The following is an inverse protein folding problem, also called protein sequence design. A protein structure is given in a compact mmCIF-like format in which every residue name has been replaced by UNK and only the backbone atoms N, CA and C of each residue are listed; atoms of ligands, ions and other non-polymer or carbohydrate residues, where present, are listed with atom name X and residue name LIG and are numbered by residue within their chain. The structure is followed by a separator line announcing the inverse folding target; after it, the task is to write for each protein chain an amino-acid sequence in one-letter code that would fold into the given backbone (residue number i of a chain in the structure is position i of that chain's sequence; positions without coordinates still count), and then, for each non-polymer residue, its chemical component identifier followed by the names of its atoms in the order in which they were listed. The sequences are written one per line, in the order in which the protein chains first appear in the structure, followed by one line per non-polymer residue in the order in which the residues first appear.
data_IF_107631160080
#
_entry.id   IF_107631160080
#
_cell.length_a   1.000
_cell.length_b   1.000
_cell.length_c   1.000
_cell.angle_alpha   90.00
_cell.angle_beta   90.00
_cell.angle_gamma   90.00
#
_symmetry.space_group_name_H-M   'P 1'
#
loop_
_entity.id
_entity.type
_entity.pdbx_description
1 polymer ?
#
# COMPACT_ATOMS: atom_id res chain seq x y z
N UNK A 1 28.43 11.88 -3.68
CA UNK A 1 28.24 13.04 -5.15
C UNK A 1 27.90 11.75 -5.91
N UNK A 2 27.60 12.19 -6.83
CA UNK A 2 27.09 11.87 -8.64
C UNK A 2 27.54 12.30 -9.87
N UNK A 3 28.17 11.58 -10.00
CA UNK A 3 28.80 12.19 -11.42
C UNK A 3 28.66 11.17 -12.96
N UNK A 4 28.68 11.65 -14.06
CA UNK A 4 28.49 11.49 -14.90
C UNK A 4 30.02 10.91 -15.66
N UNK A 5 30.42 9.55 -16.38
CA UNK A 5 31.58 9.43 -16.66
C UNK A 5 31.09 8.80 -18.31
N UNK A 6 31.82 9.35 -18.87
CA UNK A 6 31.71 9.31 -20.46
C UNK A 6 33.35 8.49 -20.71
N UNK A 7 33.17 7.12 -21.30
CA UNK A 7 34.04 6.06 -21.71
C UNK A 7 34.66 6.31 -22.94
N UNK A 8 35.27 6.86 -23.24
CA UNK A 8 35.87 7.58 -24.31
C UNK A 8 35.92 5.97 -25.90
N UNK A 9 36.35 4.93 -25.27
CA UNK A 9 36.63 3.43 -25.98
C UNK A 9 35.30 2.56 -26.02
N UNK A 10 34.37 3.00 -25.81
CA UNK A 10 32.99 1.98 -25.03
C UNK A 10 32.05 2.60 -25.66
N UNK A 11 31.75 3.86 -25.72
CA UNK A 11 30.80 4.80 -25.63
C UNK A 11 29.35 4.58 -24.56
N UNK A 12 30.07 4.07 -23.74
CA UNK A 12 29.21 4.04 -22.06
C UNK A 12 29.27 5.35 -21.70
N UNK A 13 28.39 5.53 -21.33
CA UNK A 13 28.22 6.52 -20.25
C UNK A 13 27.48 6.31 -18.75
N UNK A 14 28.19 6.14 -18.07
CA UNK A 14 28.57 5.64 -16.21
C UNK A 14 27.74 6.86 -15.15
N UNK A 15 26.99 6.52 -14.54
CA UNK A 15 26.64 7.00 -13.35
C UNK A 15 27.42 6.68 -12.46
N UNK A 16 28.13 7.23 -11.66
CA UNK A 16 29.09 6.96 -10.39
C UNK A 16 28.63 7.61 -9.30
N UNK A 17 28.37 6.98 -8.28
CA UNK A 17 28.04 7.32 -7.06
C UNK A 17 28.95 7.11 -6.08
N UNK A 18 29.40 8.64 -5.60
CA UNK A 18 30.39 8.42 -4.19
C UNK A 18 29.56 8.18 -2.78
N UNK A 19 29.49 7.10 -2.17
CA UNK A 19 28.91 7.42 -0.55
C UNK A 19 29.69 6.27 0.26
N UNK A 20 29.83 6.91 1.50
CA UNK A 20 31.02 6.44 2.79
C UNK A 20 31.72 5.39 2.26
N UNK A 21 32.54 6.64 1.61
CA UNK A 21 34.00 6.56 0.87
C UNK A 21 33.86 4.91 0.06
N UNK A 22 33.30 4.55 -0.02
CA UNK A 22 32.76 3.81 -1.46
C UNK A 22 32.28 4.18 -2.63
N UNK A 23 32.47 3.76 -4.12
CA UNK A 23 32.30 3.87 -5.27
C UNK A 23 31.62 2.59 -5.80
N UNK A 24 30.32 3.38 -6.26
CA UNK A 24 29.02 2.38 -6.54
C UNK A 24 28.83 2.77 -8.30
N UNK A 25 29.02 2.09 -9.20
CA UNK A 25 28.22 2.57 -10.66
C UNK A 25 26.70 1.77 -10.44
N UNK A 26 26.08 3.15 -11.17
CA UNK A 26 24.70 2.46 -11.09
C UNK A 26 24.02 2.35 -12.32
N UNK A 27 23.58 1.00 -12.39
CA UNK A 27 23.03 0.16 -13.30
C UNK A 27 21.89 0.70 -13.56
N UNK A 28 21.27 1.02 -15.07
CA UNK A 28 19.99 1.23 -14.85
C UNK A 28 19.09 -0.24 -14.94
N UNK A 29 17.79 0.26 -14.75
CA UNK A 29 16.96 -0.70 -14.54
C UNK A 29 16.88 -1.30 -15.42
N UNK A 30 16.51 -1.89 -16.39
CA UNK A 30 15.72 -2.88 -17.70
C UNK A 30 14.81 -3.76 -17.10
N UNK A 31 13.77 -4.38 -17.80
CA UNK A 31 13.04 -5.78 -17.39
C UNK A 31 14.37 -7.03 -17.10
N UNK A 32 14.15 -7.70 -16.41
CA UNK A 32 15.10 -8.83 -16.71
C UNK A 32 14.30 -9.45 -17.75
N UNK A 33 15.61 -9.98 -18.55
CA UNK A 33 15.49 -11.15 -19.49
C UNK A 33 14.52 -12.53 -18.98
N UNK A 34 14.20 -12.52 -17.99
CA UNK A 34 12.94 -13.69 -18.04
C UNK A 34 11.45 -13.02 -16.72
N UNK A 35 11.52 -11.34 -16.94
CA UNK A 35 10.42 -10.98 -17.03
C UNK A 35 9.08 -11.67 -17.53
N UNK A 36 8.04 -11.51 -17.08
CA UNK A 36 6.65 -12.09 -17.64
C UNK A 36 6.02 -11.16 -17.20
N UNK A 37 5.46 -10.21 -16.78
CA UNK A 37 4.56 -9.52 -16.58
C UNK A 37 3.29 -9.93 -16.45
N UNK A 38 2.69 -10.51 -17.42
CA UNK A 38 1.34 -11.34 -17.73
C UNK A 38 0.77 -11.93 -16.75
N UNK A 39 2.03 -12.85 -16.09
CA UNK A 39 1.96 -13.68 -15.21
C UNK A 39 1.21 -13.13 -13.94
N UNK A 40 2.01 -12.08 -13.24
CA UNK A 40 1.62 -11.29 -12.18
C UNK A 40 0.38 -10.56 -12.24
N UNK A 41 -0.20 -9.84 -13.36
CA UNK A 41 -1.20 -9.32 -13.96
C UNK A 41 -2.30 -10.07 -13.77
N UNK A 42 -1.98 -11.91 -14.43
CA UNK A 42 -3.15 -12.54 -14.18
C UNK A 42 -3.92 -12.62 -12.72
N UNK A 43 -2.43 -13.31 -11.77
CA UNK A 43 -2.50 -13.23 -10.73
C UNK A 43 -3.33 -12.33 -10.05
N UNK A 44 -2.79 -11.26 -9.90
CA UNK A 44 -3.10 -10.36 -9.45
C UNK A 44 -5.04 -9.56 -9.88
N UNK A 45 -5.47 -10.42 -10.40
CA UNK A 45 -6.28 -9.70 -11.77
C UNK A 45 -7.50 -11.02 -10.98
N UNK A 46 -6.75 -12.74 -10.67
CA UNK A 46 -7.88 -13.91 -9.74
C UNK A 46 -7.94 -13.53 -8.29
N UNK A 47 -6.62 -12.77 -7.82
CA UNK A 47 -7.39 -12.73 -6.52
C UNK A 47 -8.40 -11.31 -6.27
N UNK A 48 -8.67 -10.49 -7.23
CA UNK A 48 -9.42 -9.19 -6.95
C UNK A 48 -10.63 -9.88 -7.12
N UNK A 49 -10.54 -10.65 -8.39
CA UNK A 49 -12.26 -11.54 -8.45
C UNK A 49 -12.66 -12.43 -7.32
N UNK A 50 -11.37 -13.24 -6.65
CA UNK A 50 -11.88 -14.14 -6.17
C UNK A 50 -12.42 -13.36 -4.49
N UNK A 51 -11.21 -12.18 -4.36
CA UNK A 51 -12.36 -11.48 -2.95
C UNK A 51 -13.62 -10.68 -3.64
N UNK A 52 -13.60 -10.13 -4.39
CA UNK A 52 -14.95 -10.16 -5.32
C UNK A 52 -16.01 -11.24 -4.61
N UNK A 53 -15.83 -12.15 -5.33
CA UNK A 53 -16.74 -13.35 -5.04
C UNK A 53 -17.05 -13.28 -3.96
N UNK A 54 -15.95 -13.78 -2.86
CA UNK A 54 -15.97 -13.42 -1.27
C UNK A 54 -17.43 -12.48 -1.04
N UNK A 55 -17.47 -11.01 -1.28
CA UNK A 55 -18.24 -10.57 -1.15
C UNK A 55 -19.43 -10.48 -1.64
N UNK A 56 -19.80 -10.96 -2.42
CA UNK A 56 -21.02 -11.25 -3.01
C UNK A 56 -21.42 -12.47 -1.79
N UNK A 57 -20.62 -13.34 -1.78
CA UNK A 57 -21.36 -14.71 -1.07
C UNK A 57 -21.37 -14.15 0.34
N UNK A 58 -20.59 -12.79 1.44
CA UNK A 58 -21.10 -12.24 2.11
C UNK A 58 -21.77 -11.76 2.34
N UNK A 59 -22.65 -11.31 0.75
CA UNK A 59 -23.93 -10.28 0.70
C UNK A 59 -23.53 -8.65 0.68
N UNK A 60 -24.32 -7.92 0.10
CA UNK A 60 -24.64 -6.76 0.00
C UNK A 60 -24.86 -6.04 1.64
N UNK A 61 -24.01 -5.13 2.25
CA UNK A 61 -24.32 -4.60 3.36
C UNK A 61 -23.65 -5.56 4.27
N UNK A 62 -22.98 -6.58 4.49
CA UNK A 62 -22.53 -7.76 5.27
C UNK A 62 -21.23 -7.33 5.27
N UNK A 63 -20.48 -6.40 4.37
CA UNK A 63 -18.89 -6.34 4.54
C UNK A 63 -18.79 -5.02 4.56
N UNK A 64 -17.40 -4.78 5.85
CA UNK A 64 -17.31 -3.23 5.92
C UNK A 64 -16.03 -2.85 4.96
N UNK A 65 -15.04 -3.73 5.48
CA UNK A 65 -13.21 -3.61 4.51
C UNK A 65 -13.11 -4.44 4.24
N UNK A 66 -12.03 -4.55 3.15
CA UNK A 66 -11.02 -5.23 2.49
C UNK A 66 -9.63 -4.69 1.80
N UNK A 67 -8.83 -5.44 2.25
CA UNK A 67 -7.43 -5.11 2.23
C UNK A 67 -6.54 -6.46 1.60
N UNK A 68 -6.42 -6.47 0.00
CA UNK A 68 -5.87 -7.57 -0.57
C UNK A 68 -6.04 -8.83 -0.39
N UNK A 69 -6.28 -9.56 0.83
CA UNK A 69 -6.94 -11.31 1.01
C UNK A 69 -7.62 -10.98 2.34
N UNK A 70 -8.39 -9.81 2.92
CA UNK A 70 -9.22 -10.04 4.00
C UNK A 70 -10.20 -9.38 3.88
N UNK A 71 -11.31 -9.95 4.71
CA UNK A 71 -12.79 -9.42 4.93
C UNK A 71 -13.12 -8.74 6.44
N UNK A 72 -13.89 -7.69 6.79
CA UNK A 72 -14.35 -7.69 7.93
C UNK A 72 -15.82 -8.08 7.53
N UNK A 73 -16.54 -8.46 8.10
CA UNK A 73 -18.13 -8.68 8.19
C UNK A 73 -18.50 -8.43 9.47
N UNK A 74 -20.04 -8.66 8.87
CA UNK A 74 -21.08 -8.74 10.45
C UNK A 74 -21.22 -10.35 10.58
N UNK A 75 -21.80 -10.61 11.67
CA UNK A 75 -22.40 -12.12 11.75
C UNK A 75 -22.84 -12.78 10.87
N UNK A 76 -24.23 -11.99 10.16
CA UNK A 76 -24.56 -12.61 8.94
C UNK A 76 -23.51 -12.72 7.66
N UNK A 77 -22.53 -11.95 7.56
CA UNK A 77 -21.88 -12.30 6.45
C UNK A 77 -20.77 -13.31 7.15
N UNK A 78 -20.16 -13.67 8.05
CA UNK A 78 -19.70 -14.31 8.70
C UNK A 78 -20.27 -15.87 8.23
N UNK A 79 -21.81 -15.81 8.63
CA UNK A 79 -22.22 -17.39 8.80
C UNK A 79 -22.63 -18.10 6.80
N UNK A 80 -22.83 -17.01 6.32
CA UNK A 80 -22.75 -16.80 4.67
C UNK A 80 -21.64 -17.60 4.11
N UNK A 81 -20.01 -17.06 4.72
CA UNK A 81 -18.78 -17.18 4.30
C UNK A 81 -18.34 -18.84 4.95
N UNK A 82 -19.42 -19.10 5.85
CA UNK A 82 -19.26 -20.85 6.29
C UNK A 82 -18.43 -21.66 5.29
N UNK A 83 -18.65 -21.99 4.41
CA UNK A 83 -18.52 -23.34 3.05
C UNK A 83 -17.30 -22.97 2.72
N UNK A 84 -16.75 -21.44 2.97
CA UNK A 84 -14.95 -21.37 2.75
C UNK A 84 -14.18 -21.24 3.72
N UNK A 85 -14.46 -21.43 4.55
CA UNK A 85 -13.47 -21.32 5.79
C UNK A 85 -13.01 -22.61 6.13
N UNK A 86 -11.57 -22.16 6.68
CA UNK A 86 -10.77 -23.43 7.07
C UNK A 86 -9.28 -22.93 7.24
N UNK A 87 -8.94 -23.06 8.66
CA UNK A 87 -7.87 -22.40 8.94
C UNK A 87 -6.39 -23.26 8.15
N UNK A 88 -6.43 -23.80 7.55
CA UNK A 88 -5.55 -24.57 6.88
C UNK A 88 -5.67 -24.73 5.91
N UNK A 89 -6.44 -25.09 4.71
CA UNK A 89 -6.64 -25.33 3.60
C UNK A 89 -6.23 -24.19 2.46
N UNK A 90 -5.46 -24.72 1.83
CA UNK A 90 -5.24 -23.74 0.94
C UNK A 90 -5.91 -22.79 -0.32
N UNK A 91 -6.50 -21.27 -0.18
CA UNK A 91 -7.56 -20.65 -0.73
C UNK A 91 -8.57 -20.59 0.06
N UNK A 92 -8.56 -21.17 1.17
CA UNK A 92 -9.66 -21.15 2.19
C UNK A 92 -9.13 -19.66 2.83
N UNK A 93 -10.65 -19.44 3.76
CA UNK A 93 -10.37 -18.27 4.46
C UNK A 93 -10.37 -18.68 5.91
N UNK A 94 -9.00 -17.77 7.00
CA UNK A 94 -9.21 -18.08 8.10
C UNK A 94 -9.71 -17.00 9.24
N UNK A 95 -10.47 -17.49 9.96
CA UNK A 95 -10.91 -16.67 11.24
C UNK A 95 -10.00 -15.75 11.86
N UNK A 96 -9.73 -14.85 11.75
CA UNK A 96 -8.55 -14.27 12.55
C UNK A 96 -9.12 -13.68 13.88
N UNK A 97 -10.01 -12.81 13.62
CA UNK A 97 -10.43 -12.57 14.92
C UNK A 97 -11.79 -12.07 14.66
N UNK A 98 -12.85 -11.44 16.18
CA UNK A 98 -13.91 -11.07 16.11
C UNK A 98 -13.52 -9.84 17.12
N UNK A 99 -14.22 -8.86 16.95
CA UNK A 99 -14.15 -7.27 17.29
C UNK A 99 -15.67 -6.74 17.38
N UNK A 100 -15.75 -5.83 18.79
CA UNK A 100 -16.75 -5.48 18.65
C UNK A 100 -17.19 -3.81 18.33
N UNK A 101 -15.58 -3.23 18.24
CA UNK A 101 -16.05 -1.72 17.75
C UNK A 101 -14.90 -1.77 16.53
N UNK A 102 -15.38 -0.89 15.50
CA UNK A 102 -14.68 -1.18 14.13
C UNK A 102 -15.35 0.39 13.72
N UNK A 103 -14.06 1.08 13.59
CA UNK A 103 -14.19 2.56 13.26
C UNK A 103 -13.09 2.91 12.05
N UNK A 104 -13.48 3.06 10.42
CA UNK A 104 -12.61 3.59 9.28
C UNK A 104 -12.89 4.45 9.01
N UNK A 105 -12.16 5.04 9.09
CA UNK A 105 -11.64 6.91 8.50
C UNK A 105 -11.11 6.60 7.30
N UNK A 106 -10.42 5.49 6.95
CA UNK A 106 -9.98 5.61 5.36
C UNK A 106 -9.34 4.25 5.11
N UNK A 107 -8.37 4.34 4.11
CA UNK A 107 -7.94 3.11 3.55
C UNK A 107 -6.61 2.94 4.05
N UNK A 108 -6.24 1.80 4.94
CA UNK A 108 -5.42 0.88 6.03
C UNK A 108 -5.62 2.53 7.10
N UNK A 109 -6.50 3.13 7.62
CA UNK A 109 -6.83 3.87 8.70
C UNK A 109 -7.67 3.43 9.03
N UNK A 110 -8.01 2.41 10.24
CA UNK A 110 -8.95 1.96 11.10
C UNK A 110 -8.50 1.78 12.62
N UNK A 111 -9.63 1.37 13.38
CA UNK A 111 -9.65 1.53 15.12
C UNK A 111 -10.59 0.08 15.17
N UNK A 112 -9.80 -0.91 15.34
CA UNK A 112 -11.01 -2.20 16.26
C UNK A 112 -10.62 -1.96 18.09
N UNK A 113 -11.10 -3.04 18.74
CA UNK A 113 -11.23 -2.78 19.81
C UNK A 113 -9.83 -2.24 20.58
N UNK A 114 -8.70 -2.81 20.20
CA UNK A 114 -7.43 -2.97 21.29
C UNK A 114 -6.60 -2.49 20.28
N UNK A 115 -6.84 -2.30 18.78
CA UNK A 115 -5.63 -2.05 17.80
C UNK A 115 -6.29 -1.14 16.61
N UNK A 116 -5.54 0.09 16.93
CA UNK A 116 -4.77 0.64 15.95
C UNK A 116 -4.21 0.77 14.49
N UNK A 117 -4.82 0.60 13.01
CA UNK A 117 -3.69 0.67 12.19
C UNK A 117 -4.17 1.83 11.29
N UNK A 118 -2.85 2.42 11.27
CA UNK A 118 -2.68 3.85 10.31
C UNK A 118 -1.18 3.69 9.08
N UNK A 119 -1.79 3.68 8.31
CA UNK A 119 -0.91 3.51 6.91
C UNK A 119 0.24 4.64 6.94
N UNK A 120 1.41 4.23 7.35
CA UNK A 120 2.81 5.15 7.73
C UNK A 120 3.40 5.66 8.70
N UNK A 121 2.12 5.41 9.41
CA UNK A 121 2.84 6.12 11.15
C UNK A 121 3.02 4.32 11.74
N UNK A 122 4.13 4.60 12.34
CA UNK A 122 5.09 3.46 13.34
C UNK A 122 4.58 3.21 14.42
N UNK A 123 4.60 2.07 14.86
CA UNK A 123 3.87 1.67 16.19
C UNK A 123 4.15 2.53 17.44
N UNK A 124 5.05 2.64 17.42
CA UNK A 124 6.00 3.97 18.70
C UNK A 124 5.95 5.85 18.00
N UNK A 125 5.22 6.07 17.20
CA UNK A 125 4.69 7.12 16.69
C UNK A 125 4.18 7.93 17.76
N UNK A 126 4.26 9.42 18.05
CA UNK A 126 3.78 9.94 19.15
C UNK A 126 2.67 10.46 18.71
N UNK A 127 1.60 10.27 19.09
CA UNK A 127 0.30 10.95 18.65
C UNK A 127 0.34 12.83 19.31
N UNK A 128 0.79 13.84 18.15
CA UNK A 128 0.91 15.32 19.22
C UNK A 128 -1.01 15.54 18.87
N UNK A 129 -2.09 15.42 18.16
CA UNK A 129 -3.11 15.75 17.49
C UNK A 129 -3.63 14.89 17.07
N UNK A 130 -5.50 14.66 17.00
CA UNK A 130 -6.08 14.05 15.94
C UNK A 130 -5.33 14.60 14.57
N UNK A 131 -5.19 13.17 13.83
CA UNK A 131 -4.62 13.29 12.40
C UNK A 131 -3.18 13.74 12.24
N UNK A 132 -2.47 14.09 13.29
CA UNK A 132 -0.77 14.54 13.51
C UNK A 132 0.20 13.62 14.73
N UNK A 133 1.06 12.93 13.47
CA UNK A 133 1.80 11.96 14.38
C UNK A 133 3.54 12.46 14.05
N UNK A 134 3.82 12.69 15.33
CA UNK A 134 5.50 12.55 14.86
C UNK A 134 6.17 11.07 15.41
N UNK A 135 7.20 11.01 14.44
CA UNK A 135 8.08 9.77 14.10
C UNK A 135 9.22 10.20 13.49
N UNK A 136 9.84 9.22 13.60
CA UNK A 136 11.29 8.81 13.34
C UNK A 136 11.36 8.26 11.54
N UNK A 137 11.89 9.64 11.10
CA UNK A 137 12.58 8.81 9.65
C UNK A 137 13.59 8.75 9.32
N UNK A 138 13.93 7.74 8.96
CA UNK A 138 15.32 7.50 8.28
C UNK A 138 15.48 7.36 7.01
N UNK A 139 16.82 7.57 6.83
CA UNK A 139 17.06 8.34 5.75
C UNK A 139 17.35 7.44 4.75
N UNK A 140 16.79 7.61 3.54
CA UNK A 140 16.87 6.45 2.27
C UNK A 140 18.15 6.73 1.72
N UNK A 141 18.41 5.94 0.76
CA UNK A 141 20.29 6.02 0.07
C UNK A 141 20.15 7.18 -0.44
N UNK A 142 18.86 7.58 -1.59
CA UNK A 142 18.85 8.97 -2.95
C UNK A 142 18.51 10.01 -1.47
N UNK A 143 18.32 9.87 -0.08
CA UNK A 143 17.72 11.47 0.44
C UNK A 143 20.16 11.61 1.18
N UNK A 144 19.78 10.72 1.68
CA UNK A 144 21.79 11.07 2.30
C UNK A 144 22.34 11.62 0.80
N UNK A 145 22.03 11.27 -0.67
CA UNK A 145 22.78 11.74 -1.47
C UNK A 145 22.34 13.01 -1.81
N UNK A 146 21.06 13.56 -1.45
CA UNK A 146 20.55 14.84 -1.05
C UNK A 146 21.13 15.74 -0.27
N UNK A 147 21.60 15.37 0.82
CA UNK A 147 21.49 16.09 2.06
C UNK A 147 22.94 17.32 2.49
N UNK A 148 23.97 16.48 1.27
CA UNK A 148 24.86 17.12 0.85
C UNK A 148 26.49 16.62 2.04
N UNK A 149 26.12 15.96 3.29
CA UNK A 149 26.88 15.41 4.39
C UNK A 149 26.27 13.83 3.58
N UNK A 150 27.31 13.21 2.91
CA UNK A 150 27.26 11.69 2.97
C UNK A 150 27.69 10.79 3.81
N UNK A 151 28.61 11.71 4.52
CA UNK A 151 29.20 10.25 5.71
C UNK A 151 28.96 10.46 6.92
N UNK A 152 27.11 11.31 7.40
CA UNK A 152 26.71 11.24 8.46
C UNK A 152 25.31 10.20 8.16
N UNK A 153 24.95 9.15 9.19
CA UNK A 153 23.51 9.07 8.96
C UNK A 153 22.67 9.67 9.58
N UNK A 154 22.05 10.52 9.42
CA UNK A 154 21.01 11.35 10.58
C UNK A 154 19.36 10.60 10.49
N UNK A 155 18.86 10.06 11.51
CA UNK A 155 17.42 9.61 11.72
C UNK A 155 16.40 11.14 12.50
N UNK A 156 15.73 11.68 11.60
CA UNK A 156 15.85 13.05 11.15
C UNK A 156 13.69 12.61 12.01
N UNK A 157 13.87 13.94 13.21
CA UNK A 157 12.09 13.22 13.26
C UNK A 157 10.91 14.56 11.97
N UNK A 158 9.81 13.46 11.58
CA UNK A 158 8.94 13.99 10.68
C UNK A 158 7.90 13.90 11.66
N UNK A 159 6.80 15.51 11.40
CA UNK A 159 5.42 14.99 11.38
C UNK A 159 4.61 14.83 10.36
N UNK A 160 3.72 14.20 10.84
CA UNK A 160 2.67 13.64 9.90
C UNK A 160 1.26 14.06 9.99
N UNK A 161 1.07 14.61 8.41
CA UNK A 161 -0.72 15.37 8.83
C UNK A 161 -1.16 14.32 8.03
N UNK A 162 -2.28 13.29 8.51
CA UNK A 162 -3.10 12.94 7.94
C UNK A 162 -4.56 13.58 7.55
N UNK A 163 -4.97 13.62 6.06
CA UNK A 163 -6.16 14.19 5.42
C UNK A 163 -7.84 13.40 5.98
N UNK A 164 -7.23 12.36 6.03
CA UNK A 164 -8.41 11.69 6.22
C UNK A 164 -9.25 11.95 4.98
N UNK A 165 -9.06 12.00 3.92
CA UNK A 165 -10.06 12.58 2.73
C UNK A 165 -9.85 11.14 1.90
N UNK A 166 -11.02 10.63 1.46
CA UNK A 166 -11.39 9.49 0.72
C UNK A 166 -10.89 9.99 -0.55
N UNK A 167 -10.51 9.71 -1.69
CA UNK A 167 -10.22 9.77 -2.98
C UNK A 167 -10.63 9.05 -4.57
N UNK A 168 -11.11 8.00 -3.42
CA UNK A 168 -10.79 6.67 -4.64
C UNK A 168 -12.47 6.19 -4.88
N UNK A 169 -13.29 7.19 -4.47
CA UNK A 169 -14.79 7.10 -4.85
C UNK A 169 -15.86 8.55 -4.16
N UNK A 170 -16.83 7.88 -3.98
CA UNK A 170 -17.79 8.66 -3.30
C UNK A 170 -18.18 8.50 -2.24
N UNK A 171 -18.27 8.56 -0.70
CA UNK A 171 -18.64 7.96 0.16
C UNK A 171 -19.68 8.53 0.31
N UNK A 172 -20.91 7.83 0.73
CA UNK A 172 -22.43 8.41 0.96
C UNK A 172 -22.32 8.43 2.23
N UNK A 173 -23.69 8.72 3.11
CA UNK A 173 -24.19 9.22 4.02
C UNK A 173 -24.34 8.32 5.26
N UNK A 174 -24.40 6.78 4.66
CA UNK A 174 -24.30 5.39 4.72
C UNK A 174 -22.52 4.69 5.00
N UNK A 175 -21.69 5.79 4.66
CA UNK A 175 -20.74 5.02 4.63
C UNK A 175 -20.45 4.44 3.31
N UNK A 176 -21.40 3.65 2.83
CA UNK A 176 -20.77 2.66 1.31
C UNK A 176 -20.00 3.73 0.46
N UNK A 177 -19.24 3.29 -0.32
CA UNK A 177 -18.52 3.89 -1.54
C UNK A 177 -18.77 3.92 -2.45
N UNK A 178 -19.53 4.50 -3.18
CA UNK A 178 -19.89 4.60 -4.76
C UNK A 178 -18.77 4.59 -5.52
N UNK A 179 -18.02 4.24 -6.84
CA UNK A 179 -17.50 4.27 -7.77
C UNK A 179 -17.54 5.83 -8.72
N UNK A 180 -16.48 6.10 -9.11
CA UNK A 180 -16.63 6.87 -10.16
C UNK A 180 -17.12 6.40 -11.07
N UNK A 181 -18.57 6.79 -12.07
CA UNK A 181 -18.27 7.22 -13.23
C UNK A 181 -17.90 8.06 -13.77
N UNK A 182 -17.31 6.90 -15.45
CA UNK A 182 -16.66 8.01 -16.30
C UNK A 182 -18.11 8.21 -17.38
N UNK A 183 -18.11 9.12 -17.97
CA UNK A 183 -19.22 8.85 -19.00
C UNK A 183 -18.62 8.73 -20.44
N UNK A 184 -19.50 7.78 -20.93
CA UNK A 184 -18.41 7.27 -22.43
C UNK A 184 -18.20 8.24 -23.27
N UNK A 185 -18.34 9.32 -23.11
CA UNK A 185 -18.19 10.81 -24.25
C UNK A 185 -17.13 10.98 -24.20
N UNK A 186 -16.05 10.97 -22.61
CA UNK A 186 -14.70 10.85 -22.38
C UNK A 186 -13.59 9.72 -22.81
N UNK A 187 -13.56 8.70 -23.68
CA UNK A 187 -13.36 7.84 -23.94
C UNK A 187 -12.82 7.55 -25.61
N UNK A 188 -13.22 8.37 -26.42
CA UNK A 188 -13.13 8.43 -27.67
C UNK A 188 -11.94 9.97 -27.61
N UNK A 189 -10.46 9.36 -27.23
CA UNK A 189 -9.07 9.91 -28.04
C UNK A 189 -8.53 8.95 -28.85
N UNK A 190 -8.83 9.48 -30.32
CA UNK A 190 -7.95 9.07 -30.93
C UNK A 190 -6.34 8.68 -31.03
#
# INVERSE_FOLDING_TARGET
REELLFTYESNKVMRLRYLLGEVFELKSYSESYNSFPAICAHVTAYARLYLWSLMQMAGIGNYFYCDTDSLIVNDTGMDNLTGVLDDTKLGFMKHEETIHKLIIHGLKDYEKDNKIVIKGIRKNAVKLSDGVYQQEQWSSFKGLLHSGDINTYTVKTVTKHLSRKYTKGIVLDNGTVKPFVFSRELCNVD
#
